data_IF_163106273608
#
_entry.id   IF_163106273608
#
_cell.length_a   1.000
_cell.length_b   1.000
_cell.length_c   1.000
_cell.angle_alpha   90.00
_cell.angle_beta   90.00
_cell.angle_gamma   90.00
#
_symmetry.space_group_name_H-M   'P 1'
#
loop_
_entity.id
_entity.type
_entity.pdbx_description
1 polymer ?
#
# COMPACT_ATOMS: atom_id res chain seq x y z
N UNK A 1 -2.49 42.94 32.88
CA UNK A 1 -3.22 42.02 31.67
C UNK A 1 -2.28 41.74 31.17
N UNK A 2 -1.28 40.35 31.02
CA UNK A 2 -0.37 40.14 30.53
C UNK A 2 -0.26 39.13 29.40
N UNK A 3 -0.39 39.68 27.87
CA UNK A 3 -0.73 38.95 26.74
C UNK A 3 0.39 37.92 26.64
N UNK A 4 0.02 36.57 26.80
CA UNK A 4 0.73 35.27 26.17
C UNK A 4 1.04 35.47 24.99
N UNK A 5 2.00 36.09 24.40
CA UNK A 5 2.60 35.65 22.89
C UNK A 5 3.12 34.28 23.04
N UNK A 6 1.96 33.01 22.71
CA UNK A 6 2.17 31.92 21.94
C UNK A 6 2.54 31.88 20.85
N UNK A 7 4.19 31.83 21.36
CA UNK A 7 4.76 31.96 19.38
C UNK A 7 4.34 30.31 19.28
N UNK A 8 3.91 29.94 18.32
CA UNK A 8 4.08 28.43 17.09
C UNK A 8 5.19 28.47 16.67
N UNK A 9 5.93 27.43 16.66
CA UNK A 9 7.15 26.68 16.22
C UNK A 9 6.94 26.75 14.88
N UNK A 10 7.34 27.38 14.37
CA UNK A 10 7.32 27.38 12.70
C UNK A 10 8.67 26.20 12.48
N UNK A 11 7.54 25.20 12.08
CA UNK A 11 8.38 23.97 11.43
C UNK A 11 9.84 24.33 10.68
N UNK A 12 10.66 24.67 11.33
CA UNK A 12 11.70 24.94 10.05
C UNK A 12 11.43 22.97 9.24
N UNK A 13 11.92 23.54 8.03
CA UNK A 13 11.68 22.05 7.37
C UNK A 13 13.75 21.42 7.45
N UNK A 14 12.91 20.09 7.52
CA UNK A 14 14.46 19.05 7.69
C UNK A 14 15.83 19.51 6.71
N UNK A 15 16.99 20.02 7.08
CA UNK A 15 17.73 20.34 6.02
C UNK A 15 18.23 18.88 5.12
N UNK A 16 18.57 19.18 4.12
CA UNK A 16 18.97 18.10 3.16
C UNK A 16 20.72 18.29 3.00
N UNK A 17 21.45 17.24 2.93
CA UNK A 17 22.81 17.05 2.28
C UNK A 17 23.24 15.90 1.90
N UNK A 18 24.28 15.86 1.29
CA UNK A 18 24.66 14.26 0.82
C UNK A 18 26.30 14.75 0.53
N UNK A 19 27.20 13.36 0.05
CA UNK A 19 28.18 13.45 0.42
C UNK A 19 29.12 13.78 -1.43
N UNK A 20 29.95 14.40 -1.07
CA UNK A 20 30.49 14.76 -2.73
C UNK A 20 31.13 13.28 -3.56
N UNK A 21 31.17 12.49 -3.23
CA UNK A 21 30.65 11.53 -3.99
C UNK A 21 29.71 11.38 -4.67
N UNK A 22 28.27 11.84 -3.90
CA UNK A 22 26.88 11.83 -4.40
C UNK A 22 26.85 12.63 -5.45
N UNK A 23 26.14 12.76 -6.71
CA UNK A 23 26.15 13.94 -7.46
C UNK A 23 24.62 14.80 -7.40
N UNK A 24 24.86 15.87 -7.11
CA UNK A 24 24.17 17.05 -6.79
C UNK A 24 22.94 16.93 -7.59
N UNK A 25 23.76 16.84 -9.15
CA UNK A 25 21.95 16.42 -10.15
C UNK A 25 21.01 15.56 -9.84
N UNK A 26 21.60 14.31 -9.20
CA UNK A 26 20.83 13.23 -8.56
C UNK A 26 20.01 14.08 -7.76
N UNK A 27 20.17 14.23 -6.60
CA UNK A 27 19.76 14.79 -5.19
C UNK A 27 18.93 15.73 -5.78
N UNK A 28 19.21 16.72 -6.99
CA UNK A 28 17.95 17.54 -7.59
C UNK A 28 17.16 17.24 -8.12
N UNK A 29 17.64 15.68 -8.88
CA UNK A 29 16.17 15.09 -9.80
C UNK A 29 15.03 14.35 -8.81
N UNK A 30 15.93 13.65 -7.75
CA UNK A 30 15.20 12.92 -6.56
C UNK A 30 14.32 14.09 -5.78
N UNK A 31 14.58 14.80 -5.10
CA UNK A 31 14.27 15.63 -4.28
C UNK A 31 12.65 16.34 -4.58
N UNK A 32 12.36 17.06 -5.77
CA UNK A 32 11.08 17.39 -6.58
C UNK A 32 10.26 16.32 -7.05
N UNK A 33 10.46 15.67 -6.91
CA UNK A 33 9.56 14.48 -7.13
C UNK A 33 8.90 13.05 -5.89
N UNK A 34 9.69 13.44 -5.22
CA UNK A 34 9.37 13.00 -3.95
C UNK A 34 8.29 14.19 -3.39
N UNK A 35 8.53 15.36 -2.99
CA UNK A 35 7.75 16.30 -2.82
C UNK A 35 6.71 16.67 -3.70
N UNK A 36 6.79 16.56 -4.73
CA UNK A 36 5.40 16.40 -5.74
C UNK A 36 4.15 15.49 -5.32
N UNK A 37 4.48 14.20 -4.73
CA UNK A 37 3.83 13.16 -4.04
C UNK A 37 3.17 13.85 -2.96
N UNK A 38 4.18 13.92 -2.09
CA UNK A 38 3.91 13.92 -0.75
C UNK A 38 3.98 15.62 0.22
N UNK A 39 4.29 16.22 -0.66
CA UNK A 39 3.89 17.71 -0.23
C UNK A 39 4.81 18.15 0.80
N UNK A 40 5.92 17.13 1.02
CA UNK A 40 6.96 17.33 2.14
C UNK A 40 8.32 17.86 1.27
N UNK A 41 8.72 18.92 2.15
CA UNK A 41 9.92 19.44 1.27
C UNK A 41 11.30 19.58 2.76
N UNK A 42 12.47 19.94 1.57
CA UNK A 42 13.41 19.76 2.67
C UNK A 42 14.40 21.07 2.17
N UNK A 43 14.81 21.62 3.42
CA UNK A 43 16.44 22.88 2.63
C UNK A 43 17.49 21.71 2.17
N UNK A 44 18.14 22.26 1.13
CA UNK A 44 19.35 21.88 0.59
C UNK A 44 20.51 22.28 1.32
N UNK A 45 21.61 21.80 2.00
CA UNK A 45 22.29 22.58 2.51
C UNK A 45 23.89 22.19 1.90
N UNK A 46 24.62 22.82 1.75
CA UNK A 46 26.10 21.92 1.57
C UNK A 46 27.04 21.80 2.79
N UNK A 47 26.53 22.03 4.02
CA UNK A 47 27.01 21.47 5.04
C UNK A 47 26.86 20.48 6.37
N UNK A 48 26.65 19.64 6.55
CA UNK A 48 26.13 18.46 7.58
C UNK A 48 25.17 18.82 7.50
N UNK A 49 23.71 18.68 6.87
CA UNK A 49 22.51 18.41 7.40
C UNK A 49 21.61 17.51 8.64
N UNK A 50 20.61 17.65 8.80
CA UNK A 50 19.71 16.77 9.46
C UNK A 50 19.51 15.44 8.87
N UNK A 51 18.82 15.42 7.43
CA UNK A 51 18.86 14.06 6.63
C UNK A 51 20.23 14.17 5.33
N UNK A 52 20.94 13.26 5.77
CA UNK A 52 22.42 13.03 4.59
C UNK A 52 22.08 12.16 3.90
N UNK A 53 22.57 12.09 2.31
CA UNK A 53 23.16 11.09 1.90
C UNK A 53 24.91 10.57 1.74
N UNK A 54 25.16 9.48 2.51
CA UNK A 54 26.64 9.20 2.72
C UNK A 54 27.20 8.08 2.11
N UNK A 55 28.11 8.05 1.91
CA UNK A 55 28.92 6.80 1.20
C UNK A 55 29.71 5.81 2.26
N UNK A 56 30.35 6.44 3.58
CA UNK A 56 30.46 5.71 4.61
C UNK A 56 29.54 4.87 4.98
N UNK A 57 29.29 3.84 5.66
CA UNK A 57 28.14 3.13 5.53
C UNK A 57 27.89 3.30 7.36
N UNK A 58 26.53 4.03 7.92
CA UNK A 58 26.71 4.91 8.84
C UNK A 58 25.91 3.61 10.18
N UNK A 59 25.90 3.99 11.23
CA UNK A 59 25.00 3.41 12.38
C UNK A 59 23.68 3.69 12.36
N UNK A 60 22.92 2.78 11.54
CA UNK A 60 21.47 3.01 11.16
C UNK A 60 20.93 3.94 10.22
N UNK A 61 21.71 3.83 8.95
CA UNK A 61 21.50 4.46 8.21
C UNK A 61 20.79 3.31 7.09
N UNK A 62 20.02 3.69 5.73
CA UNK A 62 19.39 2.91 5.21
C UNK A 62 20.03 3.12 3.63
N UNK A 63 20.10 1.40 2.94
CA UNK A 63 21.23 1.74 1.98
C UNK A 63 19.84 2.52 0.97
N UNK A 64 20.12 3.12 -0.03
CA UNK A 64 19.40 3.19 -1.56
C UNK A 64 19.54 3.30 -2.39
N UNK A 65 20.80 3.57 -2.86
CA UNK A 65 21.50 3.11 -4.11
C UNK A 65 22.56 2.85 -4.14
N UNK A 66 23.57 2.41 -5.39
CA UNK A 66 25.05 2.51 -5.29
C UNK A 66 24.89 3.36 -6.53
N UNK A 67 26.20 3.87 -6.44
CA UNK A 67 26.80 4.56 -7.91
C UNK A 67 27.62 3.60 -8.76
N UNK A 68 27.46 3.58 -9.92
CA UNK A 68 28.19 3.01 -11.22
C UNK A 68 29.97 3.22 -10.62
N UNK A 69 30.40 4.20 -10.07
CA UNK A 69 31.90 4.83 -9.79
C UNK A 69 31.98 3.61 -8.66
N UNK A 70 30.79 2.94 -7.88
CA UNK A 70 30.99 1.63 -6.96
C UNK A 70 30.75 1.98 -5.74
N UNK A 71 30.50 3.14 -5.63
CA UNK A 71 29.90 3.56 -3.64
C UNK A 71 28.62 3.37 -3.55
N UNK A 72 28.25 2.42 -2.58
CA UNK A 72 27.00 2.55 -2.05
C UNK A 72 26.67 3.69 -1.01
N UNK A 73 25.76 4.42 -1.60
CA UNK A 73 25.13 5.63 -0.70
C UNK A 73 23.74 5.05 0.36
N UNK A 74 23.97 5.63 1.56
CA UNK A 74 23.22 5.34 2.51
C UNK A 74 22.37 6.45 2.86
N UNK A 75 20.81 6.55 3.41
CA UNK A 75 20.44 7.82 3.67
C UNK A 75 20.75 7.28 5.53
N UNK A 76 20.80 9.10 5.95
CA UNK A 76 20.95 8.78 7.26
C UNK A 76 20.10 10.34 7.95
N UNK A 77 19.99 10.27 9.31
CA UNK A 77 19.37 11.27 10.04
C UNK A 77 20.02 11.40 11.19
N UNK A 78 19.72 12.66 11.19
CA UNK A 78 21.00 13.09 12.59
C UNK A 78 19.91 13.61 14.11
N UNK A 79 20.12 13.11 15.09
CA UNK A 79 19.49 13.09 16.08
C UNK A 79 18.48 13.48 16.38
N UNK A 80 17.39 14.44 16.49
CA UNK A 80 15.39 14.44 16.00
C UNK A 80 14.71 13.58 15.40
N UNK A 81 15.67 14.50 13.88
CA UNK A 81 15.21 13.86 12.71
C UNK A 81 15.24 12.50 12.36
N UNK A 82 16.05 11.66 13.04
CA UNK A 82 15.67 10.52 13.03
C UNK A 82 14.22 9.47 13.52
N UNK A 83 13.58 10.34 13.85
CA UNK A 83 11.98 10.36 14.21
C UNK A 83 11.06 10.63 13.57
N UNK A 84 11.56 11.75 12.73
CA UNK A 84 10.89 12.41 12.00
C UNK A 84 9.94 11.54 10.80
N UNK A 85 8.38 11.86 11.28
CA UNK A 85 7.48 11.47 10.12
C UNK A 85 8.10 11.76 8.67
N UNK A 86 8.70 13.45 8.32
CA UNK A 86 8.77 13.38 6.73
C UNK A 86 10.26 12.54 6.80
N UNK A 87 11.45 12.47 7.84
CA UNK A 87 12.69 11.29 7.43
C UNK A 87 11.90 10.34 6.91
N UNK A 88 11.52 9.67 7.57
CA UNK A 88 10.52 8.02 7.43
C UNK A 88 10.28 7.98 6.33
N UNK A 89 9.12 8.90 5.85
CA UNK A 89 8.52 9.04 4.22
C UNK A 89 9.06 8.99 3.25
N UNK A 90 10.29 9.89 3.64
CA UNK A 90 11.34 9.65 2.72
C UNK A 90 12.49 8.82 2.27
N UNK A 91 12.67 7.99 3.27
CA UNK A 91 13.32 6.69 3.09
C UNK A 91 12.34 5.70 2.68
N UNK A 92 10.85 5.66 2.99
CA UNK A 92 10.09 4.52 2.31
C UNK A 92 10.10 5.15 1.18
N UNK A 93 9.83 6.08 0.32
CA UNK A 93 9.85 6.64 -0.84
C UNK A 93 10.97 5.87 -1.80
N UNK A 94 12.23 6.15 -0.83
CA UNK A 94 13.67 5.78 -2.03
C UNK A 94 13.47 4.46 -2.06
N UNK A 95 12.81 3.78 -1.40
CA UNK A 95 13.22 2.14 -1.41
C UNK A 95 11.41 1.69 -2.20
N UNK A 96 10.76 2.33 -2.72
CA UNK A 96 9.57 2.13 -3.08
C UNK A 96 9.51 2.08 -4.60
N UNK A 97 8.72 1.52 -5.50
CA UNK A 97 9.02 0.97 -6.68
C UNK A 97 9.10 2.75 -7.43
N UNK A 98 8.39 3.82 -7.26
CA UNK A 98 8.18 5.21 -7.94
C UNK A 98 9.84 5.42 -7.38
N UNK A 99 10.36 5.64 -6.17
CA UNK A 99 11.84 5.90 -5.70
C UNK A 99 12.80 5.21 -6.44
N UNK A 100 13.34 4.10 -6.35
CA UNK A 100 13.78 3.25 -7.45
C UNK A 100 13.46 3.15 -8.77
N UNK A 101 12.46 3.34 -9.39
CA UNK A 101 12.26 3.99 -11.29
C UNK A 101 12.93 5.19 -11.13
N UNK A 102 12.80 6.17 -10.14
CA UNK A 102 13.10 7.37 -10.19
C UNK A 102 15.19 7.79 -10.58
N UNK A 103 15.59 6.79 -9.40
CA UNK A 103 17.19 6.58 -9.23
C UNK A 103 17.37 5.80 -10.36
N UNK A 104 17.00 4.74 -10.81
CA UNK A 104 17.21 4.04 -12.32
C UNK A 104 17.23 5.04 -13.51
N UNK A 105 16.01 5.91 -13.55
CA UNK A 105 15.95 6.57 -14.84
C UNK A 105 16.85 7.49 -14.92
N UNK A 106 17.28 8.56 -13.38
CA UNK A 106 18.65 9.57 -13.76
C UNK A 106 19.68 8.68 -14.52
N UNK A 107 20.24 9.71 -15.31
CA UNK A 107 21.03 10.23 -16.32
C UNK A 107 22.11 10.97 -16.37
N UNK A 108 23.50 11.36 -16.90
CA UNK A 108 24.07 12.51 -16.93
C UNK A 108 24.82 11.74 -18.17
N UNK A 109 24.56 12.82 -18.88
CA UNK A 109 24.84 12.44 -20.56
C UNK A 109 24.92 11.13 -21.46
N UNK A 110 23.28 10.96 -21.10
CA UNK A 110 22.93 9.72 -21.75
C UNK A 110 23.28 8.27 -20.87
N UNK A 111 24.04 8.17 -19.77
CA UNK A 111 24.52 6.94 -18.93
C UNK A 111 23.85 7.06 -17.26
N UNK A 112 23.44 5.94 -17.74
CA UNK A 112 22.90 6.17 -16.20
C UNK A 112 23.90 6.24 -14.62
N UNK A 113 23.95 6.74 -14.04
CA UNK A 113 24.75 6.83 -12.89
C UNK A 113 24.91 6.27 -11.69
N UNK A 114 23.57 5.61 -11.14
CA UNK A 114 22.91 4.99 -10.22
C UNK A 114 22.10 4.08 -10.21
N UNK A 115 22.45 2.85 -9.78
CA UNK A 115 21.47 1.65 -9.47
C UNK A 115 20.40 1.59 -8.23
N UNK A 116 19.14 1.49 -7.97
CA UNK A 116 18.01 1.47 -6.83
C UNK A 116 18.54 0.48 -6.01
N UNK A 117 19.18 0.85 -4.77
CA UNK A 117 18.65 -0.46 -3.42
C UNK A 117 17.96 -2.21 -4.07
N UNK A 118 18.54 -2.83 -4.50
CA UNK A 118 16.89 -4.20 -4.63
C UNK A 118 15.84 -3.91 -3.41
N UNK A 119 14.46 -3.73 -4.13
CA UNK A 119 13.71 -3.80 -2.81
C UNK A 119 13.71 -4.86 -2.06
N UNK A 120 13.58 -4.70 -0.78
CA UNK A 120 13.41 -5.70 0.38
C UNK A 120 12.63 -6.60 0.19
N UNK A 121 12.18 -7.98 -0.55
CA UNK A 121 10.74 -8.42 -0.97
C UNK A 121 10.30 -9.02 1.05
N UNK A 122 9.10 -7.79 1.04
CA UNK A 122 9.04 -8.15 2.10
C UNK A 122 8.00 -9.82 2.48
N UNK A 123 8.65 -10.12 3.73
CA UNK A 123 8.81 -11.66 3.50
C UNK A 123 6.97 -12.11 3.63
N UNK A 124 6.68 -13.06 3.03
CA UNK A 124 5.15 -12.99 2.58
C UNK A 124 4.01 -12.99 3.93
N UNK A 125 3.65 -12.43 4.82
CA UNK A 125 2.64 -12.31 5.19
C UNK A 125 1.77 -13.98 5.25
N UNK A 126 1.87 -14.88 6.49
CA UNK A 126 1.85 -15.88 5.96
C UNK A 126 -0.11 -15.44 6.68
N UNK A 127 -0.79 -15.32 5.94
CA UNK A 127 -2.63 -15.53 6.50
C UNK A 127 -2.99 -16.65 6.83
N UNK A 128 -2.64 -16.59 8.39
CA UNK A 128 -3.58 -17.86 8.79
C UNK A 128 -5.03 -17.57 8.42
N UNK A 129 -5.93 -18.62 7.87
CA UNK A 129 -7.23 -18.38 7.46
C UNK A 129 -8.20 -19.08 8.32
N UNK A 130 -9.05 -18.95 9.19
CA UNK A 130 -9.58 -19.65 10.46
C UNK A 130 -10.75 -19.14 10.02
N UNK A 131 -11.75 -20.47 9.92
CA UNK A 131 -13.15 -20.64 10.06
C UNK A 131 -13.40 -22.37 9.39
N UNK A 132 -15.12 -22.10 9.42
CA UNK A 132 -15.85 -23.50 9.09
C UNK A 132 -16.17 -23.08 7.44
N UNK A 133 -15.17 -24.37 6.96
CA UNK A 133 -15.35 -24.39 5.75
C UNK A 133 -16.93 -24.21 4.85
N UNK A 134 -17.27 -25.43 5.39
CA UNK A 134 -18.65 -25.87 5.10
C UNK A 134 -19.76 -24.63 5.70
N UNK A 135 -20.24 -24.20 6.33
CA UNK A 135 -20.66 -22.91 7.28
C UNK A 135 -20.41 -21.84 6.35
N UNK A 136 -19.61 -21.86 5.85
CA UNK A 136 -18.88 -20.59 4.78
C UNK A 136 -19.76 -20.82 3.59
N UNK A 137 -19.90 -22.00 3.08
CA UNK A 137 -20.50 -22.51 1.63
C UNK A 137 -21.57 -21.96 2.44
N UNK A 138 -22.22 -22.70 2.92
CA UNK A 138 -23.82 -22.83 3.49
C UNK A 138 -24.39 -20.83 3.31
N UNK A 139 -23.23 -20.27 3.94
CA UNK A 139 -23.90 -18.28 4.44
C UNK A 139 -23.51 -17.77 2.74
N UNK A 140 -21.98 -18.48 2.09
CA UNK A 140 -22.55 -17.79 0.85
C UNK A 140 -23.60 -18.51 -0.03
N UNK A 141 -24.27 -19.06 -0.07
CA UNK A 141 -24.83 -19.95 -0.95
C UNK A 141 -26.46 -19.01 -0.50
N UNK A 142 -26.75 -19.31 0.83
CA UNK A 142 -28.02 -18.36 1.16
C UNK A 142 -27.61 -17.17 0.68
N UNK A 143 -26.50 -16.08 0.80
CA UNK A 143 -26.40 -14.92 1.16
C UNK A 143 -26.06 -14.05 -0.14
N UNK A 144 -25.35 -14.90 -0.92
CA UNK A 144 -24.50 -14.07 -2.26
C UNK A 144 -25.09 -14.46 -3.26
N UNK A 145 -26.03 -15.49 -3.77
CA UNK A 145 -26.18 -16.68 -4.56
C UNK A 145 -26.88 -15.85 -5.81
N UNK A 146 -27.66 -15.26 -5.59
CA UNK A 146 -28.37 -13.93 -6.08
C UNK A 146 -27.87 -13.38 -7.02
N UNK A 147 -27.09 -12.77 -6.59
CA UNK A 147 -25.84 -11.59 -6.93
C UNK A 147 -24.85 -12.46 -7.91
N UNK A 148 -24.33 -13.56 -7.15
CA UNK A 148 -23.14 -13.60 -7.25
C UNK A 148 -23.12 -15.15 -7.97
N UNK A 149 -22.30 -15.67 -8.55
CA UNK A 149 -22.02 -17.18 -8.92
C UNK A 149 -21.25 -17.91 -7.96
N UNK A 150 -21.58 -18.53 -6.64
CA UNK A 150 -21.19 -19.11 -6.12
C UNK A 150 -20.51 -20.33 -5.83
N UNK A 151 -21.44 -21.13 -6.83
CA UNK A 151 -20.93 -22.46 -6.96
C UNK A 151 -20.83 -22.55 -8.91
N UNK A 152 -19.97 -23.03 -9.29
CA UNK A 152 -20.12 -23.28 -11.24
C UNK A 152 -20.98 -24.06 -11.70
N UNK A 153 -21.34 -24.89 -10.58
CA UNK A 153 -22.35 -26.33 -11.28
C UNK A 153 -23.95 -25.19 -10.92
N UNK A 154 -24.12 -23.79 -9.95
CA UNK A 154 -25.54 -23.31 -10.59
C UNK A 154 -25.11 -22.46 -11.81
N UNK A 155 -26.39 -23.55 -12.24
CA UNK A 155 -26.73 -22.81 -13.89
C UNK A 155 -27.62 -21.30 -13.77
N UNK A 156 -28.32 -21.10 -12.41
CA UNK A 156 -29.47 -20.39 -12.22
C UNK A 156 -28.77 -19.20 -11.39
N UNK A 157 -27.84 -19.45 -10.50
CA UNK A 157 -27.58 -18.64 -9.78
C UNK A 157 -26.93 -16.90 -10.12
N UNK A 158 -26.40 -15.78 -10.17
CA UNK A 158 -25.78 -14.62 -10.08
C UNK A 158 -26.34 -13.60 -10.91
N UNK A 159 -26.48 -12.54 -10.69
CA UNK A 159 -26.75 -11.46 -11.99
C UNK A 159 -25.37 -11.55 -12.68
N UNK A 160 -26.04 -11.64 -13.99
CA UNK A 160 -24.82 -11.76 -14.98
C UNK A 160 -23.53 -9.91 -15.47
N UNK A 161 -23.98 -9.62 -14.76
CA UNK A 161 -22.77 -8.26 -14.26
C UNK A 161 -22.02 -8.24 -12.99
N UNK A 162 -22.12 -9.31 -12.08
CA UNK A 162 -21.12 -9.49 -10.81
C UNK A 162 -20.11 -10.22 -11.20
N UNK A 163 -19.04 -10.75 -10.65
CA UNK A 163 -18.12 -11.58 -11.05
C UNK A 163 -18.23 -12.57 -10.56
N UNK A 164 -18.19 -13.96 -10.51
CA UNK A 164 -18.11 -15.14 -9.65
C UNK A 164 -17.47 -15.45 -8.91
N UNK A 165 -17.39 -16.47 -7.78
CA UNK A 165 -16.73 -16.16 -6.49
C UNK A 165 -15.03 -17.05 -7.17
N UNK A 166 -15.20 -17.61 -7.78
CA UNK A 166 -14.04 -18.01 -8.75
C UNK A 166 -12.77 -16.98 -9.51
N UNK A 167 -13.97 -16.32 -10.26
CA UNK A 167 -13.25 -15.13 -10.79
C UNK A 167 -12.76 -13.92 -9.69
N UNK A 168 -13.00 -14.27 -8.51
CA UNK A 168 -12.72 -12.77 -8.13
C UNK A 168 -11.64 -13.76 -6.83
N UNK A 169 -11.51 -14.89 -6.73
CA UNK A 169 -10.47 -15.69 -6.48
C UNK A 169 -9.10 -15.44 -6.84
N UNK A 170 -9.01 -15.02 -8.43
CA UNK A 170 -8.14 -14.64 -9.11
C UNK A 170 -7.38 -13.45 -8.75
N UNK A 171 -7.87 -12.86 -7.87
CA UNK A 171 -7.56 -11.28 -7.70
C UNK A 171 -5.96 -11.53 -6.37
N UNK A 172 -5.17 -10.41 -6.47
CA UNK A 172 -4.39 -10.75 -5.73
C UNK A 172 -4.33 -10.11 -4.17
N UNK A 173 -5.75 -9.27 -4.41
CA UNK A 173 -6.36 -8.91 -2.88
C UNK A 173 -7.50 -9.61 -2.91
N UNK A 174 -7.76 -10.53 -3.22
CA UNK A 174 -8.95 -11.23 -3.01
C UNK A 174 -9.26 -11.20 -1.76
N UNK A 175 -8.43 -11.94 -0.71
CA UNK A 175 -8.52 -11.88 0.97
C UNK A 175 -8.99 -10.86 1.26
N UNK A 176 -8.72 -9.41 1.18
CA UNK A 176 -8.87 -8.23 1.24
C UNK A 176 -10.19 -8.05 0.89
N UNK A 177 -10.90 -7.95 -0.42
CA UNK A 177 -12.01 -7.88 -0.94
C UNK A 177 -13.15 -8.97 -0.20
N UNK A 178 -12.72 -9.97 0.27
CA UNK A 178 -14.09 -10.98 1.03
C UNK A 178 -13.71 -10.78 2.13
N UNK A 179 -12.71 -10.13 3.02
CA UNK A 179 -12.35 -10.07 4.54
C UNK A 179 -13.31 -8.73 4.77
N UNK A 180 -13.65 -7.57 3.59
CA UNK A 180 -14.58 -6.65 3.95
C UNK A 180 -15.60 -5.71 3.06
N UNK A 181 -16.20 -7.04 2.51
CA UNK A 181 -16.89 -6.64 1.01
C UNK A 181 -18.49 -6.07 1.50
N UNK A 182 -18.78 -6.60 2.99
CA UNK A 182 -19.57 -5.40 3.51
C UNK A 182 -19.58 -4.02 3.97
N UNK A 183 -18.07 -3.85 3.56
CA UNK A 183 -18.36 -2.00 3.71
C UNK A 183 -18.15 -1.56 2.03
N UNK A 184 -17.81 -1.89 1.69
CA UNK A 184 -18.13 -1.08 -0.11
C UNK A 184 -19.48 -1.72 -1.02
N UNK A 185 -20.40 -0.12 -1.28
CA UNK A 185 -21.44 -0.55 -2.24
C UNK A 185 -21.44 -2.17 -3.46
N UNK A 186 -22.04 -2.59 -3.49
CA UNK A 186 -23.53 -2.39 -3.04
C UNK A 186 -23.85 -3.01 -1.93
N UNK A 187 -22.85 -3.78 -1.25
CA UNK A 187 -23.23 -4.72 -0.17
C UNK A 187 -23.23 -3.86 1.15
N UNK A 188 -23.10 -2.98 1.74
CA UNK A 188 -23.10 -1.96 2.76
C UNK A 188 -24.33 -1.37 2.78
N UNK A 189 -25.27 -1.16 1.60
CA UNK A 189 -26.57 -1.03 1.90
C UNK A 189 -27.43 -2.07 2.34
N UNK A 190 -27.00 -3.56 2.33
CA UNK A 190 -27.96 -4.39 2.10
C UNK A 190 -27.30 -5.94 3.52
N UNK A 191 -26.38 -5.54 4.04
CA UNK A 191 -25.32 -6.03 4.71
C UNK A 191 -25.32 -5.65 5.89
N UNK A 192 -25.50 -6.14 7.17
CA UNK A 192 -25.25 -5.45 8.56
C UNK A 192 -24.20 -6.59 9.11
N UNK A 193 -23.08 -6.19 9.49
CA UNK A 193 -22.52 -7.27 10.02
C UNK A 193 -21.78 -7.02 11.60
N UNK A 194 -22.67 -7.81 12.55
CA UNK A 194 -22.42 -7.53 14.07
C UNK A 194 -20.99 -7.72 14.14
N UNK A 195 -20.05 -6.80 15.20
CA UNK A 195 -18.98 -6.80 15.38
C UNK A 195 -17.88 -6.04 14.79
N UNK A 196 -18.30 -5.49 13.38
CA UNK A 196 -18.14 -4.38 12.37
C UNK A 196 -17.58 -3.25 12.73
N UNK A 197 -18.32 -2.74 13.95
CA UNK A 197 -18.57 -1.20 14.31
C UNK A 197 -18.89 -0.24 13.21
N UNK A 198 -19.24 -1.21 12.04
CA UNK A 198 -20.21 -0.24 11.15
C UNK A 198 -21.68 0.03 11.83
N UNK A 199 -22.11 1.28 11.55
CA UNK A 199 -23.85 1.74 11.75
C UNK A 199 -24.35 1.42 10.67
N UNK A 200 -25.79 0.77 10.85
CA UNK A 200 -26.07 0.18 9.51
C UNK A 200 -27.89 1.51 9.61
N UNK A 201 -27.87 1.72 8.57
CA UNK A 201 -29.53 2.59 8.91
C UNK A 201 -30.53 1.79 8.09
N UNK A 202 -30.96 0.32 8.44
CA UNK A 202 -31.93 -0.15 8.10
C UNK A 202 -33.53 -0.19 7.93
N UNK A 203 -33.60 1.64 7.49
CA UNK A 203 -35.00 2.18 6.72
C UNK A 203 -34.62 2.80 5.51
N UNK A 204 -33.43 2.60 5.34
CA UNK A 204 -33.14 2.77 3.75
C UNK A 204 -32.91 1.61 2.97
N UNK A 205 -32.99 0.49 3.74
CA UNK A 205 -32.88 -1.17 3.21
C UNK A 205 -34.27 -1.35 2.30
N UNK A 206 -34.88 -1.29 1.03
CA UNK A 206 -35.88 -1.69 0.53
C UNK A 206 -35.71 -3.06 -0.18
N UNK A 207 -35.14 -4.07 0.21
CA UNK A 207 -34.88 -5.70 0.42
C UNK A 207 -34.78 -5.92 1.36
N UNK A 208 -35.26 -7.52 1.42
CA UNK A 208 -34.48 -8.32 2.32
C UNK A 208 -33.11 -7.56 3.21
N UNK A 209 -32.72 -7.58 4.31
CA UNK A 209 -31.46 -7.06 5.08
C UNK A 209 -31.09 -8.31 4.99
N UNK A 210 -29.53 -8.84 5.19
CA UNK A 210 -28.59 -9.58 5.22
C UNK A 210 -28.01 -9.14 6.25
N UNK A 211 -28.70 -10.08 7.34
CA UNK A 211 -27.57 -10.27 8.86
C UNK A 211 -26.41 -11.11 9.01
N UNK A 212 -25.02 -10.99 9.14
CA UNK A 212 -24.11 -11.92 9.76
C UNK A 212 -23.39 -11.45 10.76
N UNK A 213 -22.31 -12.11 11.37
CA UNK A 213 -21.64 -11.61 12.63
C UNK A 213 -20.19 -11.94 11.77
N UNK A 214 -18.94 -11.50 12.64
CA UNK A 214 -17.59 -11.39 11.74
C UNK A 214 -16.96 -13.02 11.58
N UNK A 215 -17.50 -13.56 12.80
CA UNK A 215 -17.27 -14.97 12.39
C UNK A 215 -17.83 -15.75 11.43
N UNK A 216 -18.95 -15.17 10.55
CA UNK A 216 -19.57 -15.74 9.35
C UNK A 216 -18.70 -15.19 8.17
N UNK A 217 -18.05 -14.05 8.46
CA UNK A 217 -17.13 -13.37 7.26
C UNK A 217 -15.66 -14.22 7.28
N UNK A 218 -15.64 -15.25 8.62
CA UNK A 218 -14.10 -15.75 8.94
C UNK A 218 -14.32 -17.08 8.30
N UNK A 219 -15.63 -17.66 7.90
CA UNK A 219 -16.04 -18.69 7.36
C UNK A 219 -16.41 -18.74 5.73
N UNK A 220 -16.91 -17.93 5.58
CA UNK A 220 -17.25 -17.17 4.10
C UNK A 220 -15.86 -17.21 3.82
N UNK A 221 -14.82 -16.47 4.03
CA UNK A 221 -13.19 -16.40 3.97
C UNK A 221 -12.91 -17.55 3.58
N UNK A 222 -12.68 -18.41 4.55
CA UNK A 222 -12.01 -20.10 4.39
C UNK A 222 -12.96 -20.93 3.41
N UNK A 223 -14.05 -20.89 2.89
CA UNK A 223 -14.74 -21.19 1.85
C UNK A 223 -14.10 -20.60 0.54
N UNK A 224 -14.04 -19.47 0.43
CA UNK A 224 -13.58 -18.68 -0.69
C UNK A 224 -12.08 -18.91 -0.82
N UNK A 225 -11.17 -19.48 0.37
CA UNK A 225 -10.05 -19.61 -0.05
C UNK A 225 -9.81 -20.89 -0.68
N UNK A 226 -10.78 -22.32 -0.12
CA UNK A 226 -10.71 -23.43 -0.65
C UNK A 226 -10.92 -23.46 -2.65
N UNK A 227 -11.66 -22.24 -3.09
CA UNK A 227 -12.31 -22.25 -4.67
C UNK A 227 -11.17 -22.50 -5.63
N UNK A 228 -10.78 -22.97 -6.35
CA UNK A 228 -9.75 -23.30 -7.38
C UNK A 228 -10.08 -21.22 -8.16
N UNK A 229 -9.27 -20.83 -8.39
CA UNK A 229 -9.08 -19.61 -8.95
C UNK A 229 -9.61 -20.10 -10.36
N UNK A 230 -10.16 -19.13 -11.28
CA UNK A 230 -10.60 -19.32 -12.88
C UNK A 230 -8.85 -18.52 -12.95
N UNK A 231 -9.07 -19.08 -14.20
CA UNK A 231 -7.86 -18.64 -15.09
C UNK A 231 -8.24 -17.67 -16.27
N UNK A 232 -8.56 -16.59 -16.28
CA UNK A 232 -8.89 -14.77 -16.39
C UNK A 232 -8.21 -14.41 -17.96
N UNK A 233 -6.92 -15.10 -18.03
CA UNK A 233 -6.33 -14.94 -19.41
C UNK A 233 -5.15 -14.20 -18.65
N UNK A 234 -4.57 -13.25 -20.35
CA UNK A 234 -3.09 -12.68 -19.61
C UNK A 234 -3.67 -11.48 -18.96
N UNK A 235 -3.13 -10.09 -18.55
CA UNK A 235 -3.50 -9.12 -18.15
C UNK A 235 -3.61 -8.16 -19.79
N UNK A 236 -5.14 -7.16 -19.86
CA UNK A 236 -4.40 -6.69 -21.03
C UNK A 236 -3.45 -6.05 -20.74
N UNK A 237 -2.81 -5.83 -22.07
CA UNK A 237 -1.21 -5.35 -22.54
C UNK A 237 -1.48 -3.92 -22.90
N UNK A 238 -1.17 -2.92 -22.52
CA UNK A 238 -1.48 -1.61 -23.47
C UNK A 238 -0.77 -0.96 -24.02
N UNK A 239 -0.95 -1.22 -25.39
CA UNK A 239 -0.05 -0.98 -26.60
C UNK A 239 0.46 0.49 -26.51
N UNK A 240 2.06 0.41 -26.57
CA UNK A 240 2.34 1.67 -26.56
C UNK A 240 2.00 2.72 -27.65
#
# INVERSE_FOLDING_TARGET
MSALLISQPQAYALSLSHDRAVPADLIQYIVPRFSLKTRIRFERVDFPGDIQFVTERPEGGTQVLQLISGETVYIRAMGEAAQSSDYQAFVDWLISDPGRATISDFQIDGQQVAIPAEAQEAAPVEIVIVGDLDRGQELSWNHCRRCHKVDRADKYAGIGNAPSFHAMRSFDDWYLRFSTFYTVSPHKALISVEGSGIEQNRRLITIAPIDLQMSDINDIVAFVHSLTPLDLGKPIQFNP
#
